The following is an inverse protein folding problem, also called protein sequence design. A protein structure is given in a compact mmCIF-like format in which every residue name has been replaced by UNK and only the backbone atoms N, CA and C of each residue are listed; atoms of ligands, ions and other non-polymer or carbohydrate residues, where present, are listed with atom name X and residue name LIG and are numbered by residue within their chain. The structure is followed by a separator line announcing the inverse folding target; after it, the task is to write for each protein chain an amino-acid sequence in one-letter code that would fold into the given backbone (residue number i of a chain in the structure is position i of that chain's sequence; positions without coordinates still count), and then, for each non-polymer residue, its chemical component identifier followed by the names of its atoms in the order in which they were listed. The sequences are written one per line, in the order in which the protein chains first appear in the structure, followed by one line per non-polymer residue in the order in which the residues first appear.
data_IF_735733620149
#
_entry.id   IF_735733620149
#
_cell.length_a   1.000
_cell.length_b   1.000
_cell.length_c   1.000
_cell.angle_alpha   90.00
_cell.angle_beta   90.00
_cell.angle_gamma   90.00
#
_symmetry.space_group_name_H-M   'P 1'
#
loop_
_entity.id
_entity.type
_entity.pdbx_description
1 polymer ?
#
# COMPACT_ATOMS: atom_id res chain seq x y z
N UNK A 1 -40.36 3.29 -1.68
CA UNK A 1 -39.20 3.49 -3.06
C UNK A 1 -38.15 2.83 -2.09
N UNK A 2 -37.84 1.70 -2.65
CA UNK A 2 -36.65 0.88 -2.23
C UNK A 2 -35.59 1.49 -3.06
N UNK A 3 -34.74 1.82 -2.51
CA UNK A 3 -33.07 2.46 -2.74
C UNK A 3 -32.45 0.71 -3.29
N UNK A 4 -32.53 0.69 -4.09
CA UNK A 4 -31.54 -0.42 -4.94
C UNK A 4 -30.09 0.21 -4.99
N UNK A 5 -29.70 -0.59 -4.01
CA UNK A 5 -27.86 -0.23 -4.21
C UNK A 5 -27.18 -1.17 -4.93
N UNK A 6 -26.58 -0.36 -5.95
CA UNK A 6 -26.47 -0.71 -7.50
C UNK A 6 -25.32 -1.15 -6.24
N UNK A 7 -24.77 -2.73 -5.63
CA UNK A 7 -23.24 -3.13 -5.57
C UNK A 7 -22.87 -3.11 -7.34
N UNK A 8 -22.07 -2.49 -7.68
CA UNK A 8 -20.66 -2.35 -8.56
C UNK A 8 -20.39 -3.41 -8.52
N UNK A 9 -20.22 -4.56 -9.70
CA UNK A 9 -19.49 -5.49 -9.63
C UNK A 9 -18.12 -5.60 -9.99
N UNK A 10 -16.92 -5.47 -9.30
CA UNK A 10 -15.70 -5.54 -9.61
C UNK A 10 -15.15 -7.13 -10.28
N UNK A 11 -14.20 -7.06 -10.87
CA UNK A 11 -13.65 -7.83 -11.21
C UNK A 11 -12.14 -7.63 -11.37
N UNK A 12 -11.26 -8.70 -11.18
CA UNK A 12 -9.71 -8.44 -10.59
C UNK A 12 -8.92 -8.61 -11.73
N UNK A 13 -8.22 -8.13 -12.43
CA UNK A 13 -7.18 -8.31 -13.60
C UNK A 13 -5.50 -8.89 -12.95
N UNK A 14 -5.66 -10.56 -12.72
CA UNK A 14 -4.54 -10.82 -11.68
C UNK A 14 -3.03 -10.60 -12.19
N UNK A 15 -3.56 -10.66 -13.50
CA UNK A 15 -1.93 -10.50 -14.20
C UNK A 15 -1.61 -9.05 -14.24
N UNK A 16 -2.39 -7.95 -14.34
CA UNK A 16 -1.98 -6.20 -14.42
C UNK A 16 -1.78 -6.18 -13.01
N UNK A 17 -1.90 -6.62 -11.62
CA UNK A 17 -1.77 -6.43 -11.04
C UNK A 17 0.05 -7.14 -10.21
N UNK A 18 -0.02 -8.53 -10.84
CA UNK A 18 0.99 -8.90 -10.79
C UNK A 18 2.39 -7.97 -11.31
N UNK A 19 2.21 -7.63 -12.45
CA UNK A 19 3.01 -6.73 -13.23
C UNK A 19 3.06 -5.48 -12.78
N UNK A 20 2.09 -4.21 -12.23
CA UNK A 20 2.52 -3.47 -11.10
C UNK A 20 3.67 -3.64 -10.04
N UNK A 21 3.49 -4.80 -9.53
CA UNK A 21 4.07 -5.51 -8.14
C UNK A 21 5.25 -5.03 -9.26
N UNK A 22 5.97 -6.14 -10.12
CA UNK A 22 7.22 -6.40 -10.37
C UNK A 22 7.85 -4.79 -11.02
N UNK A 23 6.80 -4.48 -11.58
CA UNK A 23 7.64 -3.34 -12.36
C UNK A 23 8.10 -2.57 -11.25
N UNK A 24 6.86 -2.11 -10.01
CA UNK A 24 7.61 -1.02 -9.30
C UNK A 24 8.42 -1.13 -8.49
N UNK A 25 9.90 -1.69 -8.96
CA UNK A 25 10.81 -1.85 -8.24
C UNK A 25 11.64 -0.72 -7.07
N UNK A 26 11.11 0.31 -7.50
CA UNK A 26 11.44 1.78 -6.61
C UNK A 26 10.51 2.20 -5.24
N UNK A 27 9.41 1.31 -5.49
CA UNK A 27 9.11 1.60 -4.03
C UNK A 27 9.09 0.80 -2.96
N UNK A 28 9.69 -1.32 -3.55
CA UNK A 28 10.41 -2.07 -2.74
C UNK A 28 11.65 -1.38 -2.31
N UNK A 29 12.55 -0.62 -3.08
CA UNK A 29 13.79 -0.18 -2.32
C UNK A 29 13.56 0.64 -1.40
N UNK A 30 12.72 2.15 -1.76
CA UNK A 30 12.28 2.57 -0.64
C UNK A 30 11.93 2.17 0.55
N UNK A 31 10.90 1.11 0.74
CA UNK A 31 10.41 0.64 2.01
C UNK A 31 12.23 0.00 2.39
N UNK A 32 12.65 -0.82 1.60
CA UNK A 32 13.82 -1.32 2.35
C UNK A 32 14.89 -0.43 2.93
N UNK A 33 14.45 0.97 2.31
CA UNK A 33 15.61 1.82 2.29
C UNK A 33 15.29 2.47 4.11
N UNK A 34 13.89 2.96 3.84
CA UNK A 34 13.14 3.51 5.27
C UNK A 34 13.89 1.92 6.33
N UNK A 35 12.93 0.88 6.34
CA UNK A 35 13.52 0.27 7.60
C UNK A 35 14.85 -0.56 7.85
N UNK A 36 15.79 -0.22 7.16
CA UNK A 36 16.99 -0.02 7.49
C UNK A 36 17.42 1.15 8.44
N UNK A 37 16.75 2.43 7.80
CA UNK A 37 17.17 3.53 9.01
C UNK A 37 16.09 3.92 10.46
N UNK A 38 14.77 2.93 10.25
CA UNK A 38 14.50 2.40 11.51
C UNK A 38 14.78 1.63 12.10
N UNK A 39 15.80 0.71 11.98
CA UNK A 39 16.42 -0.36 12.41
C UNK A 39 17.38 -0.16 13.77
N UNK A 40 17.91 1.35 13.07
CA UNK A 40 19.12 2.31 13.57
C UNK A 40 18.84 3.50 13.79
N UNK A 41 17.76 4.03 14.62
CA UNK A 41 17.47 5.43 15.27
C UNK A 41 18.27 6.45 15.04
N UNK A 42 19.70 6.10 15.32
CA UNK A 42 20.69 7.04 15.35
C UNK A 42 21.46 7.42 14.02
N UNK A 43 20.98 6.71 12.97
CA UNK A 43 20.91 7.08 11.63
C UNK A 43 19.95 8.25 11.35
N UNK A 44 18.16 8.02 11.52
CA UNK A 44 17.50 9.43 11.58
C UNK A 44 18.08 10.75 12.27
N UNK A 45 18.72 10.26 13.24
CA UNK A 45 19.02 11.33 14.21
C UNK A 45 19.90 12.32 13.71
N UNK A 46 20.82 11.35 13.14
CA UNK A 46 22.13 12.10 12.56
C UNK A 46 21.66 12.76 10.75
N UNK A 47 20.59 12.30 10.28
CA UNK A 47 20.35 12.84 9.11
C UNK A 47 18.61 12.92 8.71
N UNK A 48 18.34 13.56 9.99
CA UNK A 48 16.57 13.97 9.82
C UNK A 48 16.29 14.29 8.24
N UNK A 49 16.82 15.34 7.65
CA UNK A 49 17.00 15.55 6.25
C UNK A 49 16.53 14.14 4.95
N UNK A 50 17.61 13.13 5.29
CA UNK A 50 17.61 12.67 4.25
C UNK A 50 16.52 11.56 4.94
N UNK A 51 16.44 11.62 5.70
CA UNK A 51 15.19 10.19 6.21
C UNK A 51 13.98 10.89 5.44
N UNK A 52 13.56 12.07 6.45
CA UNK A 52 12.60 13.03 5.55
C UNK A 52 12.41 12.83 3.67
N UNK A 53 13.24 12.88 3.21
CA UNK A 53 13.20 12.78 1.68
C UNK A 53 13.13 11.78 1.10
N UNK A 54 13.64 10.58 1.98
CA UNK A 54 12.81 8.86 1.83
C UNK A 54 11.45 8.69 1.55
N UNK A 55 11.55 9.09 2.85
CA UNK A 55 9.71 9.21 3.51
C UNK A 55 8.62 10.30 2.42
N UNK A 56 8.98 10.97 1.82
CA UNK A 56 8.61 11.61 1.12
C UNK A 56 8.32 10.74 -0.18
N UNK A 57 9.38 10.50 -0.86
CA UNK A 57 9.62 9.28 -2.03
C UNK A 57 8.85 8.58 -1.69
N UNK A 58 9.04 8.10 -0.55
CA UNK A 58 7.66 6.32 0.13
C UNK A 58 6.53 6.95 -0.59
N UNK A 59 6.03 7.85 -0.14
CA UNK A 59 4.51 8.42 0.03
C UNK A 59 3.75 8.51 -1.17
N UNK A 60 4.87 9.46 -2.30
CA UNK A 60 4.78 9.59 -3.57
C UNK A 60 4.25 8.40 -4.45
N UNK A 61 5.50 7.73 -4.35
CA UNK A 61 5.48 6.00 -4.89
C UNK A 61 4.51 5.12 -4.73
N UNK A 62 3.61 5.29 -3.00
CA UNK A 62 2.37 4.40 -2.95
C UNK A 62 1.00 5.45 -3.50
N UNK A 63 1.59 6.61 -3.56
CA UNK A 63 0.44 6.65 -4.00
C UNK A 63 0.16 6.70 -5.69
N UNK A 64 1.05 6.56 -6.36
CA UNK A 64 1.24 5.85 -7.32
C UNK A 64 0.70 4.25 -7.49
N UNK A 65 1.48 3.66 -6.90
CA UNK A 65 1.38 2.57 -6.95
C UNK A 65 -0.10 1.96 -7.06
N UNK A 66 -0.89 2.86 -5.60
CA UNK A 66 -2.83 2.22 -5.79
C UNK A 66 -3.38 2.72 -6.79
N UNK A 67 -3.02 4.02 -6.77
CA UNK A 67 -3.64 4.98 -8.15
C UNK A 67 -3.36 3.75 -9.37
N UNK A 68 -2.58 3.00 -9.75
CA UNK A 68 -2.48 1.85 -11.22
C UNK A 68 -3.11 0.85 -10.33
N UNK A 69 -3.04 0.26 -9.19
CA UNK A 69 -3.87 -0.67 -8.82
C UNK A 69 -5.54 -0.81 -9.05
N UNK A 70 -5.80 0.33 -8.55
CA UNK A 70 -7.19 1.07 -8.82
C UNK A 70 -7.50 0.97 -9.99
N UNK A 71 -6.81 1.96 -11.04
CA UNK A 71 -7.33 2.03 -12.64
C UNK A 71 -7.44 0.62 -13.25
N UNK A 72 -6.54 -0.16 -12.82
CA UNK A 72 -5.57 -1.32 -14.12
C UNK A 72 -5.84 -2.62 -13.52
N UNK A 73 -5.96 -2.98 -12.14
CA UNK A 73 -5.92 -4.07 -11.13
C UNK A 73 -7.68 -4.33 -11.08
N UNK A 74 -8.50 -3.45 -11.02
CA UNK A 74 -9.87 -3.65 -10.55
C UNK A 74 -10.93 -3.03 -11.62
N UNK A 75 -11.36 -3.59 -12.11
CA UNK A 75 -12.40 -3.43 -13.00
C UNK A 75 -13.93 -3.18 -12.51
N UNK A 76 -14.54 -2.40 -12.81
CA UNK A 76 -16.02 -2.08 -12.46
C UNK A 76 -16.61 -2.06 -13.71
N UNK A 77 -18.50 -2.94 -13.48
CA UNK A 77 -18.70 -3.57 -14.24
C UNK A 77 -18.57 -4.82 -15.45
N UNK A 78 -18.07 -6.11 -14.75
CA UNK A 78 -17.24 -7.23 -15.35
C UNK A 78 -18.56 -7.73 -16.29
N UNK A 79 -18.49 -8.62 -17.48
CA UNK A 79 -19.52 -9.21 -18.09
C UNK A 79 -19.92 -10.36 -17.22
N UNK A 80 -18.66 -10.87 -16.70
CA UNK A 80 -19.30 -12.71 -15.77
C UNK A 80 -18.12 -12.17 -13.95
N UNK A 81 -18.98 -12.67 -13.35
CA UNK A 81 -18.69 -11.81 -11.59
C UNK A 81 -18.60 -12.89 -11.12
N UNK A 82 -17.50 -13.08 -10.79
CA UNK A 82 -17.27 -13.87 -9.08
C UNK A 82 -17.44 -13.46 -7.97
N UNK A 83 -18.55 -13.24 -6.81
CA UNK A 83 -19.10 -12.63 -6.38
C UNK A 83 -18.19 -12.23 -4.82
N UNK A 84 -17.58 -13.47 -4.13
CA UNK A 84 -16.23 -13.72 -3.54
C UNK A 84 -15.44 -12.75 -3.39
N UNK A 85 -14.86 -13.15 -4.99
CA UNK A 85 -13.61 -11.75 -5.38
C UNK A 85 -14.14 -10.41 -5.46
N UNK A 86 -15.35 -10.19 -5.73
CA UNK A 86 -15.38 -8.71 -5.89
C UNK A 86 -15.46 -8.02 -4.52
N UNK A 87 -15.75 -9.16 -3.64
CA UNK A 87 -16.47 -8.60 -1.94
C UNK A 87 -14.45 -8.79 -1.74
N UNK A 88 -13.60 -9.27 -1.84
CA UNK A 88 -12.38 -8.93 -1.51
C UNK A 88 -11.96 -7.94 -1.86
N UNK A 89 -11.50 -7.46 -3.30
CA UNK A 89 -11.48 -6.48 -4.27
C UNK A 89 -11.27 -5.32 -3.83
N UNK A 90 -12.82 -5.54 -3.44
CA UNK A 90 -13.65 -3.87 -2.63
C UNK A 90 -13.11 -3.94 -1.45
N UNK A 91 -12.87 -4.50 -0.06
CA UNK A 91 -11.99 -4.84 0.91
C UNK A 91 -10.79 -4.00 0.55
N UNK A 92 -9.91 -4.34 -0.15
CA UNK A 92 -8.08 -4.38 -0.47
C UNK A 92 -8.15 -2.85 -0.62
N UNK A 93 -8.87 -2.53 -1.87
CA UNK A 93 -9.28 -0.93 -2.24
C UNK A 93 -9.31 -0.23 -0.89
N UNK A 94 -10.35 -0.62 -0.81
CA UNK A 94 -10.55 0.65 0.74
C UNK A 94 -9.21 0.34 2.02
N UNK A 95 -8.39 -0.39 1.67
CA UNK A 95 -7.07 -0.48 2.73
C UNK A 95 -6.32 0.22 2.14
N UNK A 96 -6.24 0.90 0.44
CA UNK A 96 -5.68 1.81 0.22
C UNK A 96 -5.27 3.17 0.63
N UNK A 97 -6.40 3.75 0.70
CA UNK A 97 -7.29 4.95 1.63
C UNK A 97 -6.35 5.17 3.42
N UNK A 98 -6.66 3.86 3.59
CA UNK A 98 -6.04 3.70 5.12
C UNK A 98 -3.93 3.71 5.78
N UNK A 99 -3.96 2.77 4.61
CA UNK A 99 -2.32 3.15 4.10
C UNK A 99 -2.30 4.65 3.92
N UNK A 100 -2.50 4.67 2.94
CA UNK A 100 -1.68 6.75 2.53
C UNK A 100 -2.25 7.37 3.69
N UNK A 101 -3.31 7.45 4.17
CA UNK A 101 -2.97 8.38 5.70
C UNK A 101 -2.21 8.08 6.43
N UNK A 102 -1.71 6.40 6.70
CA UNK A 102 -0.86 5.94 7.99
C UNK A 102 0.31 7.07 6.90
N UNK A 103 0.51 6.61 5.89
CA UNK A 103 1.51 7.42 5.30
C UNK A 103 1.99 8.63 5.20
N UNK A 104 1.10 9.49 5.04
CA UNK A 104 1.19 10.84 5.18
C UNK A 104 1.31 11.57 6.44
N UNK A 105 0.64 10.69 7.96
CA UNK A 105 0.97 11.11 9.01
C UNK A 105 2.51 10.61 9.54
N UNK A 106 2.95 10.04 8.72
CA UNK A 106 4.12 9.48 9.10
C UNK A 106 5.14 10.72 8.41
N UNK A 107 4.54 10.90 7.40
CA UNK A 107 5.24 11.92 6.67
C UNK A 107 5.91 13.50 7.68
N UNK A 108 4.37 13.73 7.91
CA UNK A 108 4.36 14.74 8.79
C UNK A 108 5.21 15.10 10.06
N UNK A 109 5.64 13.54 10.67
CA UNK A 109 6.52 13.19 11.87
C UNK A 109 7.62 13.18 11.41
N UNK A 110 7.86 12.61 10.20
CA UNK A 110 9.16 12.41 9.92
C UNK A 110 10.08 13.86 9.38
N UNK A 111 8.84 14.90 8.94
CA UNK A 111 9.15 16.79 8.70
C UNK A 111 9.63 17.27 9.90
N UNK A 112 8.52 17.31 10.56
CA UNK A 112 9.07 17.51 12.25
C UNK A 112 10.69 17.31 12.81
N UNK A 113 11.32 16.61 12.19
CA UNK A 113 12.83 15.94 12.76
C UNK A 113 13.60 16.48 12.36
N UNK A 114 13.03 17.06 11.50
CA UNK A 114 14.02 18.15 10.68
C UNK A 114 14.21 19.58 11.20
N UNK A 115 13.37 19.81 11.86
CA UNK A 115 13.60 21.30 12.93
C UNK A 115 14.32 20.75 13.92
N UNK A 116 15.02 22.35 14.32
CA UNK A 116 16.10 22.43 15.48
C UNK A 116 15.89 22.09 16.78
N UNK A 117 14.42 22.72 16.68
CA UNK A 117 13.58 22.57 18.13
C UNK A 117 12.83 21.38 18.28
N UNK A 118 13.22 20.37 17.69
CA UNK A 118 12.81 18.75 17.44
C UNK A 118 12.14 18.11 19.12
N UNK A 119 10.93 17.84 19.71
CA UNK A 119 10.45 16.89 20.67
C UNK A 119 11.39 15.91 20.94
N UNK A 120 12.33 15.73 22.37
CA UNK A 120 12.78 14.62 22.63
C UNK A 120 11.86 13.04 22.27
N UNK A 121 12.28 12.22 21.92
CA UNK A 121 11.83 10.80 21.52
C UNK A 121 10.70 11.02 20.22
N UNK A 122 10.66 12.34 19.89
CA UNK A 122 10.66 12.23 18.24
C UNK A 122 11.07 11.20 17.16
N UNK A 123 12.23 10.78 17.27
CA UNK A 123 12.93 9.87 16.24
C UNK A 123 11.85 8.17 16.90
N UNK A 124 11.56 7.91 17.85
CA UNK A 124 10.93 6.89 18.48
C UNK A 124 9.50 6.88 18.25
N UNK A 125 8.68 7.93 18.19
CA UNK A 125 7.70 8.16 17.20
C UNK A 125 7.67 7.76 16.00
N UNK A 126 8.62 8.29 15.38
CA UNK A 126 8.55 8.11 13.94
C UNK A 126 9.24 6.46 13.96
N UNK A 127 9.83 5.96 14.07
CA UNK A 127 10.08 4.51 14.24
C UNK A 127 8.83 3.69 14.23
N UNK A 128 8.21 4.07 15.34
CA UNK A 128 6.94 2.97 15.51
C UNK A 128 5.95 3.46 14.69
N UNK A 129 5.56 4.47 14.11
CA UNK A 129 4.79 4.74 12.94
C UNK A 129 4.94 3.82 11.82
N UNK A 130 6.27 4.52 11.63
CA UNK A 130 6.91 3.10 10.22
C UNK A 130 6.47 1.45 10.44
N UNK A 131 7.40 1.06 11.43
CA UNK A 131 6.46 -0.20 11.86
C UNK A 131 5.41 -0.80 12.20
N UNK A 132 4.22 0.00 12.35
CA UNK A 132 3.06 -0.09 12.17
C UNK A 132 2.22 0.31 11.27
N UNK A 133 2.65 0.99 10.57
CA UNK A 133 2.26 1.07 8.85
C UNK A 133 2.95 -0.24 8.06
N UNK A 134 4.38 -0.41 8.04
CA UNK A 134 5.31 -1.41 7.35
C UNK A 134 4.64 -2.85 7.49
N UNK A 135 3.98 -3.25 8.56
CA UNK A 135 3.22 -4.40 9.31
C UNK A 135 1.62 -4.53 8.70
N UNK A 136 1.12 -3.23 8.17
CA UNK A 136 -0.10 -3.12 7.69
C UNK A 136 0.03 -3.36 6.20
N UNK A 137 0.85 -2.67 5.54
CA UNK A 137 1.13 -2.66 4.05
C UNK A 137 2.08 -3.97 3.80
N UNK A 138 2.40 -4.92 4.40
CA UNK A 138 3.43 -6.15 4.38
C UNK A 138 1.69 -7.54 4.72
N UNK A 139 0.78 -7.27 5.20
CA UNK A 139 -0.75 -7.78 5.42
C UNK A 139 -1.64 -7.62 4.00
N UNK A 140 -1.62 -6.31 4.01
CA UNK A 140 -2.37 -5.76 2.28
C UNK A 140 -1.70 -6.60 1.45
N UNK A 141 -0.17 -6.66 1.07
CA UNK A 141 0.18 -6.85 -0.26
C UNK A 141 0.20 -8.53 -0.43
N UNK A 142 0.18 -9.55 0.96
CA UNK A 142 -0.12 -10.61 1.05
C UNK A 142 -1.53 -10.92 0.69
N UNK A 143 -2.12 -10.37 0.84
CA UNK A 143 -3.81 -10.64 0.82
C UNK A 143 -3.99 -10.70 -0.75
N UNK A 144 -3.62 -9.11 -1.51
CA UNK A 144 -3.59 -9.20 -2.80
C UNK A 144 -2.70 -10.17 -3.52
N UNK A 145 -1.83 -10.64 -2.63
CA UNK A 145 -1.28 -12.14 -3.52
C UNK A 145 -2.15 -13.27 -3.52
N UNK A 146 -2.99 -13.29 -2.69
CA UNK A 146 -3.16 -14.51 -2.45
C UNK A 146 -4.75 -14.48 -3.11
N UNK A 147 -5.35 -12.91 -3.39
CA UNK A 147 -6.40 -12.29 -4.58
C UNK A 147 -5.65 -12.76 -5.99
N UNK A 148 -4.52 -12.68 -6.08
CA UNK A 148 -3.80 -13.05 -7.44
C UNK A 148 -3.78 -14.46 -7.88
N UNK A 149 -3.74 -15.11 -6.97
CA UNK A 149 -3.38 -16.95 -6.79
C UNK A 149 -4.66 -17.38 -7.27
N UNK A 150 -5.43 -16.76 -6.27
CA UNK A 150 -7.24 -17.41 -6.27
C UNK A 150 -7.93 -17.34 -7.62
N UNK A 151 -7.72 -15.76 -8.28
CA UNK A 151 -7.90 -15.69 -9.98
C UNK A 151 -7.61 -16.57 -10.85
N UNK A 152 -6.11 -16.26 -10.64
CA UNK A 152 -5.56 -17.35 -11.54
C UNK A 152 -5.55 -18.92 -11.66
N UNK A 153 -6.11 -19.35 -10.35
CA UNK A 153 -6.81 -20.98 -10.20
C UNK A 153 -8.24 -21.50 -10.32
N UNK A 154 -9.34 -20.51 -10.63
CA UNK A 154 -10.43 -20.24 -10.83
C UNK A 154 -10.17 -20.09 -12.53
N UNK A 155 -9.56 -19.47 -13.28
CA UNK A 155 -9.42 -18.83 -14.63
C UNK A 155 -8.50 -20.63 -15.29
N UNK A 156 -7.96 -21.06 -14.60
CA UNK A 156 -7.49 -22.68 -15.11
C UNK A 156 -8.80 -23.35 -14.82
N UNK A 157 -9.49 -23.45 -14.06
CA UNK A 157 -10.54 -24.62 -13.58
C UNK A 157 -11.56 -24.84 -14.38
N UNK A 158 -11.84 -24.55 -16.08
CA UNK A 158 -12.92 -24.86 -17.04
C UNK A 158 -12.30 -26.02 -18.04
N UNK A 159 -11.39 -26.68 -18.07
CA UNK A 159 -10.91 -27.98 -18.66
C UNK A 159 -10.85 -29.10 -17.97
N UNK A 160 -11.61 -30.07 -17.53
CA UNK A 160 -11.95 -31.40 -17.90
C UNK A 160 -13.55 -31.83 -17.88
#
# INVERSE_FOLDING_TARGET
MATAIETKTVTVNAAFLQEIKEVNQDLWRLLADVRRMCDSPATIDSAPRRFFGLVEELRDHLALHFSLEEAYGYFEDPVEVAPRLCRLANELRAEHHELYLMVVAFCDTSESLTQPNRVIGAVLAAVKQFQSFDERFQRHESRENELIMQEYSDDIGVGD
#
